data_IF_115055407940
#
_entry.id   IF_115055407940
#
_cell.length_a   1.000
_cell.length_b   1.000
_cell.length_c   1.000
_cell.angle_alpha   90.00
_cell.angle_beta   90.00
_cell.angle_gamma   90.00
#
_symmetry.space_group_name_H-M   'P 1'
#
loop_
_entity.id
_entity.type
_entity.pdbx_description
1 polymer ?
#
# COMPACT_ATOMS: atom_id res chain seq x y z
N UNK A 1 4.18 11.64 5.61
CA UNK A 1 4.69 10.49 4.61
C UNK A 1 4.93 10.96 3.10
N UNK A 2 5.61 10.54 2.34
CA UNK A 2 5.33 10.38 0.39
C UNK A 2 5.42 9.13 0.19
N UNK A 3 4.53 8.70 -0.18
CA UNK A 3 3.74 7.61 -1.22
C UNK A 3 3.94 7.44 -3.06
N UNK A 4 3.77 6.85 -3.77
CA UNK A 4 4.18 6.96 -4.82
C UNK A 4 2.57 5.59 -4.70
N UNK A 5 1.78 7.08 -5.83
CA UNK A 5 0.65 7.18 -5.82
C UNK A 5 -0.01 6.37 -7.72
N UNK A 6 -0.85 5.36 -8.19
CA UNK A 6 -0.84 5.68 -9.47
C UNK A 6 -2.46 6.16 -9.75
N UNK A 7 -2.16 6.80 -10.42
CA UNK A 7 -3.23 7.88 -11.09
C UNK A 7 -3.40 7.18 -12.49
N UNK A 8 -5.16 6.83 -13.08
CA UNK A 8 -5.68 6.52 -14.19
C UNK A 8 -5.46 7.38 -14.96
N UNK A 9 -4.88 6.88 -16.46
CA UNK A 9 -5.01 7.70 -17.57
C UNK A 9 -5.95 6.54 -18.38
N UNK A 10 -6.64 7.42 -19.22
CA UNK A 10 -7.19 6.79 -20.54
C UNK A 10 -6.25 5.92 -21.57
N UNK A 11 -6.26 4.28 -21.81
CA UNK A 11 -5.45 3.19 -22.21
C UNK A 11 -5.88 3.71 -23.90
N UNK A 12 -4.75 3.35 -24.36
CA UNK A 12 -4.63 3.64 -25.80
C UNK A 12 -5.87 2.83 -26.46
N UNK A 13 -6.76 3.65 -26.80
CA UNK A 13 -7.95 2.97 -27.72
C UNK A 13 -7.45 2.33 -28.83
N UNK A 14 -7.84 1.15 -29.11
CA UNK A 14 -7.89 0.19 -30.04
C UNK A 14 -9.58 -0.02 -30.73
N UNK A 15 -9.61 0.54 -31.76
CA UNK A 15 -10.95 0.44 -32.55
C UNK A 15 -10.72 -1.22 -33.21
N UNK A 16 -11.50 -1.85 -32.43
CA UNK A 16 -11.82 -3.66 -33.40
C UNK A 16 -12.98 -3.21 -33.84
N UNK A 17 -12.72 -3.65 -35.11
CA UNK A 17 -14.11 -4.11 -35.96
C UNK A 17 -14.42 -5.54 -35.88
N UNK A 18 -15.88 -5.54 -35.32
CA UNK A 18 -16.21 -6.98 -34.73
C UNK A 18 -16.68 -7.50 -36.15
N UNK A 19 -16.34 -8.70 -36.68
CA UNK A 19 -16.77 -9.74 -37.61
C UNK A 19 -17.19 -10.97 -36.07
N UNK A 20 -19.23 -11.36 -36.96
CA UNK A 20 -19.80 -11.65 -35.56
C UNK A 20 -19.87 -12.83 -35.22
N UNK A 21 -18.62 -12.94 -35.17
CA UNK A 21 -17.77 -14.47 -34.10
C UNK A 21 -18.24 -14.80 -32.99
N UNK A 22 -18.70 -15.81 -32.27
CA UNK A 22 -19.29 -15.82 -30.61
C UNK A 22 -18.21 -15.59 -30.01
N UNK A 23 -16.78 -15.52 -30.13
CA UNK A 23 -15.52 -15.62 -29.45
C UNK A 23 -15.15 -17.10 -28.66
N UNK A 24 -15.90 -17.72 -29.17
CA UNK A 24 -15.28 -19.46 -28.42
C UNK A 24 -15.81 -20.25 -28.89
N UNK A 25 -14.84 -21.07 -29.37
CA UNK A 25 -14.92 -22.61 -30.54
C UNK A 25 -15.40 -23.64 -29.48
N UNK A 26 -16.31 -24.40 -29.80
CA UNK A 26 -16.62 -25.58 -29.47
C UNK A 26 -16.10 -26.51 -29.53
N UNK A 27 -15.09 -27.47 -28.87
CA UNK A 27 -14.74 -28.26 -29.45
C UNK A 27 -15.08 -29.60 -28.77
N UNK A 28 -15.77 -30.36 -29.56
CA UNK A 28 -16.16 -31.77 -29.31
C UNK A 28 -15.81 -32.93 -29.67
N UNK A 29 -14.99 -34.08 -28.76
CA UNK A 29 -14.57 -35.37 -28.80
C UNK A 29 -15.13 -36.44 -28.20
N UNK A 30 -15.95 -36.98 -29.22
CA UNK A 30 -17.10 -38.24 -28.25
C UNK A 30 -18.52 -37.88 -27.40
N UNK A 31 -18.18 -38.07 -26.42
CA UNK A 31 -19.50 -37.68 -25.34
C UNK A 31 -18.91 -36.64 -24.43
N UNK A 32 -17.52 -35.85 -24.93
CA UNK A 32 -16.77 -34.52 -23.75
C UNK A 32 -17.36 -33.36 -25.09
N UNK A 33 -17.65 -32.49 -24.22
CA UNK A 33 -17.79 -31.05 -24.79
C UNK A 33 -16.97 -30.06 -24.29
N UNK A 34 -15.61 -29.12 -24.63
CA UNK A 34 -15.00 -28.46 -23.94
C UNK A 34 -14.96 -26.67 -24.77
N UNK A 35 -15.77 -25.51 -23.90
CA UNK A 35 -15.47 -24.93 -24.40
C UNK A 35 -13.99 -23.90 -24.12
N UNK A 36 -13.59 -23.80 -25.88
CA UNK A 36 -11.66 -23.02 -25.53
C UNK A 36 -12.26 -22.14 -26.04
N UNK A 37 -11.40 -21.28 -25.79
CA UNK A 37 -11.29 -19.64 -26.13
C UNK A 37 -10.96 -19.77 -27.50
N UNK A 38 -11.92 -18.89 -28.70
CA UNK A 38 -11.15 -18.43 -29.47
C UNK A 38 -9.87 -17.69 -29.77
N UNK A 39 -8.74 -18.41 -30.40
CA UNK A 39 -7.36 -17.83 -30.49
C UNK A 39 -7.99 -16.58 -31.13
N UNK A 40 -7.59 -15.14 -30.92
CA UNK A 40 -8.04 -13.68 -31.13
C UNK A 40 -7.37 -13.63 -32.86
N UNK A 41 -8.12 -13.89 -34.01
CA UNK A 41 -7.66 -13.37 -35.09
C UNK A 41 -7.16 -12.27 -35.12
N UNK A 42 -6.29 -11.71 -35.43
CA UNK A 42 -5.56 -10.07 -35.75
C UNK A 42 -6.05 -9.99 -37.09
N UNK A 43 -6.92 -9.09 -36.39
CA UNK A 43 -7.85 -8.02 -37.18
C UNK A 43 -6.83 -6.92 -37.62
N UNK A 44 -6.22 -6.00 -38.39
CA UNK A 44 -5.82 -4.75 -38.47
C UNK A 44 -6.33 -3.78 -37.64
N UNK A 45 -5.86 -4.19 -36.40
CA UNK A 45 -6.40 -2.68 -35.44
C UNK A 45 -5.90 -1.44 -35.49
N UNK A 46 -6.65 -0.28 -36.11
CA UNK A 46 -5.77 0.75 -36.08
C UNK A 46 -5.93 1.57 -34.47
N UNK A 47 -4.55 1.68 -34.28
CA UNK A 47 -4.53 2.14 -32.97
C UNK A 47 -4.72 3.57 -33.04
N UNK A 48 -6.14 4.24 -32.73
CA UNK A 48 -6.90 5.09 -33.01
C UNK A 48 -6.07 6.61 -32.27
N UNK A 49 -5.90 6.74 -31.05
CA UNK A 49 -5.21 7.38 -30.28
C UNK A 49 -4.37 6.66 -29.01
N UNK A 50 -2.92 6.79 -28.77
CA UNK A 50 -1.63 6.28 -28.60
C UNK A 50 -1.68 7.22 -27.06
N UNK A 51 -1.60 6.97 -25.82
CA UNK A 51 -1.47 8.30 -24.63
C UNK A 51 -0.03 7.80 -24.23
N UNK A 52 0.60 8.90 -24.74
CA UNK A 52 1.62 9.43 -24.89
C UNK A 52 2.55 9.26 -23.26
N UNK A 53 1.74 9.92 -22.77
CA UNK A 53 1.67 9.82 -20.82
C UNK A 53 2.16 8.45 -20.37
N UNK A 54 1.24 7.61 -20.55
CA UNK A 54 1.22 6.39 -19.83
C UNK A 54 1.84 5.15 -20.39
N UNK A 55 2.48 5.39 -22.06
CA UNK A 55 3.08 4.94 -22.82
C UNK A 55 2.02 3.67 -23.54
N UNK A 56 0.82 3.51 -23.32
CA UNK A 56 -0.10 2.37 -23.19
C UNK A 56 -0.56 1.57 -22.01
N UNK A 57 0.36 1.69 -21.08
CA UNK A 57 0.42 0.96 -19.74
C UNK A 57 -1.71 1.34 -19.21
N UNK A 58 -1.85 2.29 -19.30
CA UNK A 58 -3.34 3.05 -18.88
C UNK A 58 -2.96 3.79 -17.38
N UNK A 59 -2.02 3.67 -16.89
CA UNK A 59 -1.47 4.17 -15.52
C UNK A 59 0.01 5.31 -15.31
N UNK A 60 0.15 5.56 -14.51
CA UNK A 60 1.39 6.56 -14.44
C UNK A 60 1.33 6.88 -12.87
N UNK A 61 2.92 6.26 -12.82
CA UNK A 61 3.38 6.74 -10.76
C UNK A 61 3.11 8.61 -10.74
N UNK A 62 2.95 8.49 -9.76
CA UNK A 62 2.86 10.00 -9.00
C UNK A 62 2.99 9.94 -7.36
N UNK A 63 4.35 10.93 -7.12
CA UNK A 63 4.60 11.29 -5.77
C UNK A 63 3.04 12.22 -5.46
N UNK A 64 2.91 11.65 -3.95
CA UNK A 64 1.77 12.05 -3.17
C UNK A 64 1.98 12.18 -1.48
N UNK A 65 2.06 13.51 -1.00
CA UNK A 65 2.13 13.55 -0.11
C UNK A 65 0.95 12.95 1.20
N UNK A 66 0.72 12.07 2.08
CA UNK A 66 -0.14 11.45 2.74
C UNK A 66 0.24 12.43 3.90
N UNK A 67 -0.65 13.22 5.08
CA UNK A 67 -0.56 13.64 6.59
C UNK A 67 -1.02 12.03 7.38
N UNK A 68 -0.25 11.82 8.20
CA UNK A 68 -1.41 10.84 9.03
C UNK A 68 -1.29 11.26 9.96
N UNK A 69 -2.40 10.96 10.85
CA UNK A 69 -2.11 11.74 12.46
C UNK A 69 -1.73 10.28 13.44
N UNK A 70 -0.85 10.58 14.23
CA UNK A 70 -0.59 9.09 15.21
C UNK A 70 -1.43 9.82 16.81
N UNK A 71 -2.13 8.79 17.14
CA UNK A 71 -2.86 9.00 18.43
C UNK A 71 -1.57 9.15 19.41
N UNK A 72 -1.85 9.37 20.86
CA UNK A 72 -0.95 9.43 22.03
C UNK A 72 -1.32 7.97 22.08
N UNK A 73 0.03 7.03 23.05
CA UNK A 73 -0.11 5.69 23.42
C UNK A 73 0.06 4.72 22.64
N UNK A 74 -0.30 4.95 20.79
CA UNK A 74 0.46 4.11 19.86
C UNK A 74 1.83 3.30 20.40
N UNK A 75 1.34 1.67 20.10
CA UNK A 75 2.83 0.91 20.40
C UNK A 75 3.75 0.84 18.98
N UNK A 76 4.70 -0.15 19.58
CA UNK A 76 5.46 -0.43 18.09
C UNK A 76 4.75 -2.34 17.46
N UNK A 77 4.14 -2.16 15.69
CA UNK A 77 3.52 -3.03 15.80
C UNK A 77 1.95 -2.45 15.76
N UNK A 78 1.49 -1.11 15.71
CA UNK A 78 0.67 -0.56 15.33
C UNK A 78 0.39 -0.22 13.96
N UNK A 79 -1.00 -0.30 13.54
CA UNK A 79 -1.40 -0.17 12.21
C UNK A 79 -2.32 1.19 12.07
N UNK A 80 -1.92 2.31 11.38
CA UNK A 80 -2.51 3.01 11.02
C UNK A 80 -3.13 2.96 9.17
N UNK A 81 -4.46 2.96 8.95
CA UNK A 81 -5.26 2.45 8.15
C UNK A 81 -5.26 4.11 7.13
N UNK A 82 -5.52 3.99 5.90
CA UNK A 82 -5.41 5.36 5.13
C UNK A 82 -6.22 4.59 3.70
N UNK A 83 -7.88 4.41 4.29
CA UNK A 83 -8.92 4.10 3.35
C UNK A 83 -8.82 4.92 1.71
N UNK A 84 -8.26 4.15 0.89
CA UNK A 84 -8.77 4.05 -0.32
C UNK A 84 -7.28 4.76 -1.52
N UNK A 85 -6.40 4.73 -0.19
CA UNK A 85 -4.46 4.88 -0.66
C UNK A 85 -3.73 4.27 -1.21
N UNK A 86 -4.23 3.18 -0.98
CA UNK A 86 -3.33 2.12 -1.30
C UNK A 86 -2.89 1.89 -3.03
N UNK A 87 -2.78 0.62 -4.22
CA UNK A 87 -2.63 0.82 -5.10
C UNK A 87 -3.81 0.65 -6.01
N UNK A 88 -4.02 1.51 -6.82
CA UNK A 88 -4.92 1.39 -7.77
C UNK A 88 -4.95 -0.07 -9.00
N UNK A 89 -5.45 -0.95 -9.44
CA UNK A 89 -6.10 -1.62 -10.04
C UNK A 89 -6.73 -1.05 -11.08
N UNK A 90 -6.81 -1.90 -12.43
CA UNK A 90 -7.57 -1.53 -13.71
C UNK A 90 -9.12 -2.42 -13.04
N UNK A 91 -10.39 -1.41 -13.44
CA UNK A 91 -11.55 -2.39 -13.00
C UNK A 91 -12.04 -2.50 -11.69
N UNK A 92 -11.28 -2.30 -10.93
CA UNK A 92 -11.44 -2.16 -9.01
C UNK A 92 -11.07 -0.94 -8.58
N UNK A 93 -11.89 -1.23 -7.11
CA UNK A 93 -11.32 0.17 -6.37
C UNK A 93 -9.96 0.10 -5.64
N UNK A 94 -9.38 1.73 -5.87
CA UNK A 94 -8.05 1.64 -4.98
C UNK A 94 -7.96 0.71 -3.83
N UNK A 95 -6.43 0.27 -3.11
CA UNK A 95 -6.46 -0.72 -1.74
C UNK A 95 -6.58 0.70 -0.87
N UNK A 96 -6.35 -0.46 0.39
CA UNK A 96 -5.90 0.87 0.95
C UNK A 96 -4.84 0.61 1.74
N UNK A 97 -4.01 2.09 2.15
CA UNK A 97 -2.48 2.21 3.08
C UNK A 97 -2.87 1.64 4.36
N UNK A 98 -1.72 0.68 4.52
CA UNK A 98 -1.26 0.35 6.02
C UNK A 98 -0.05 1.04 6.25
N UNK A 99 0.00 2.31 7.80
CA UNK A 99 1.19 2.36 8.30
C UNK A 99 1.76 1.83 9.51
N UNK A 100 2.94 0.84 9.42
CA UNK A 100 3.05 0.29 10.48
C UNK A 100 3.70 1.48 11.57
N UNK A 101 3.29 1.86 12.70
CA UNK A 101 4.28 2.62 13.48
C UNK A 101 5.58 1.48 14.30
N UNK A 102 6.34 2.13 14.04
CA UNK A 102 8.07 2.08 15.52
C UNK A 102 8.34 2.80 16.06
N UNK A 103 7.80 2.53 16.91
CA UNK A 103 8.45 3.54 18.26
C UNK A 103 10.00 3.33 18.30
N UNK A 104 10.88 4.50 18.45
CA UNK A 104 12.41 4.11 18.39
C UNK A 104 12.76 4.34 19.92
N UNK A 105 13.55 3.12 20.19
CA UNK A 105 14.31 3.18 21.50
C UNK A 105 14.48 4.32 22.38
N UNK A 106 14.48 4.70 23.13
CA UNK A 106 15.21 6.07 24.14
C UNK A 106 15.91 5.18 25.09
N UNK A 107 16.90 6.74 24.98
CA UNK A 107 18.48 5.92 25.50
C UNK A 107 18.87 6.08 26.84
N UNK A 108 17.80 6.52 27.26
CA UNK A 108 17.65 6.32 29.23
C UNK A 108 15.57 5.96 29.76
N UNK A 109 15.39 5.90 29.17
CA UNK A 109 13.76 5.27 29.21
C UNK A 109 13.26 3.48 28.50
N UNK A 110 13.08 3.03 28.93
CA UNK A 110 12.29 1.55 28.53
C UNK A 110 10.98 1.96 28.77
N UNK A 111 9.98 1.52 27.91
CA UNK A 111 8.72 1.94 27.80
C UNK A 111 8.30 -0.38 27.60
N UNK A 112 7.61 -0.54 28.40
CA UNK A 112 6.60 -2.18 28.41
C UNK A 112 5.27 -1.53 28.74
N UNK A 113 4.50 -1.56 27.16
CA UNK A 113 3.17 -0.82 27.19
C UNK A 113 2.78 0.26 28.10
N UNK A 114 2.09 0.31 29.24
CA UNK A 114 1.95 1.83 29.67
C UNK A 114 2.77 1.89 30.79
N UNK A 115 4.12 1.50 30.93
CA UNK A 115 4.91 1.68 32.17
C UNK A 115 6.23 2.03 31.72
N UNK A 116 6.86 3.27 32.52
CA UNK A 116 8.22 3.82 31.51
C UNK A 116 9.14 3.32 32.49
N UNK A 117 9.92 2.56 32.63
CA UNK A 117 11.52 2.55 33.48
C UNK A 117 12.23 3.31 32.72
N UNK A 118 13.26 3.78 34.28
CA UNK A 118 14.40 4.62 34.29
C UNK A 118 15.30 4.31 35.08
N UNK A 119 16.47 3.90 35.02
CA UNK A 119 17.50 3.66 35.54
C UNK A 119 18.28 5.04 36.00
N UNK A 120 18.28 5.51 37.14
CA UNK A 120 18.48 6.43 37.63
C UNK A 120 19.79 5.97 38.98
N UNK A 121 21.27 5.96 38.58
CA UNK A 121 22.01 5.31 39.17
C UNK A 121 22.18 6.95 40.33
N UNK A 122 22.08 5.66 41.58
CA UNK A 122 22.29 7.08 43.03
C UNK A 122 23.78 6.93 43.79
N UNK A 123 24.36 7.64 44.35
CA UNK A 123 25.83 7.87 44.37
C UNK A 123 25.54 7.17 45.99
N UNK A 124 26.59 6.24 46.53
CA UNK A 124 26.66 5.22 47.55
C UNK A 124 26.22 6.22 49.08
N UNK A 125 26.85 7.23 49.05
CA UNK A 125 26.54 8.13 50.44
C UNK A 125 25.45 8.66 50.45
N UNK A 126 24.49 8.83 49.36
CA UNK A 126 23.24 9.77 48.70
C UNK A 126 22.35 8.25 49.72
N UNK A 127 22.55 6.94 49.27
CA UNK A 127 21.74 5.74 49.69
C UNK A 127 22.12 5.81 50.81
N UNK A 128 23.02 6.19 51.80
CA UNK A 128 23.30 5.95 53.43
C UNK A 128 22.44 6.70 54.16
N UNK A 129 22.96 8.33 53.94
CA UNK A 129 22.53 8.81 54.36
C UNK A 129 21.30 9.79 54.59
N UNK A 130 20.48 9.03 53.38
CA UNK A 130 18.81 9.74 52.49
C UNK A 130 19.48 11.15 51.75
N UNK A 131 18.57 11.56 50.74
CA UNK A 131 18.57 12.34 50.06
C UNK A 131 17.54 12.52 49.16
N UNK A 132 17.80 13.60 48.51
CA UNK A 132 16.83 13.66 46.94
C UNK A 132 17.67 12.97 45.51
N UNK A 133 17.07 12.85 44.49
CA UNK A 133 17.50 12.81 43.27
C UNK A 133 16.56 13.43 42.31
N UNK A 134 16.83 14.08 41.07
CA UNK A 134 15.92 14.51 40.08
C UNK A 134 15.81 13.84 39.52
N UNK A 135 14.44 12.93 38.47
CA UNK A 135 14.54 12.09 37.45
C UNK A 135 13.48 13.19 36.41
N UNK A 136 13.90 13.28 34.95
CA UNK A 136 13.43 13.91 34.30
C UNK A 136 12.10 13.48 33.87
N UNK A 137 11.20 14.38 33.58
CA UNK A 137 9.31 14.29 33.48
C UNK A 137 9.11 14.54 31.61
N UNK A 138 8.98 13.93 31.12
CA UNK A 138 8.32 13.65 29.91
C UNK A 138 6.58 14.17 30.03
#
# INVERSE_FOLDING_TARGET
MIVLDQVQKPPTSRKFVRLGGSGQIRMQQGFFSFNKHAEPVEVRASISEYCSSCSGKGTIEKVKTLSVNIPAGVDSGDRVRLSGEGNWARDAQPGDLYVAVRVDDHPILERDGKDLFIEAPIPFYKAITGGSIEIPSF
#
